data_IF_692795156329
#
_entry.id   IF_692795156329
#
_cell.length_a   1.000
_cell.length_b   1.000
_cell.length_c   1.000
_cell.angle_alpha   90.00
_cell.angle_beta   90.00
_cell.angle_gamma   90.00
#
_symmetry.space_group_name_H-M   'P 1'
#
loop_
_entity.id
_entity.type
_entity.pdbx_description
1 polymer ?
#
# COMPACT_ATOMS: atom_id res chain seq x y z
N UNK A 1 3.30 12.46 -1.57
CA UNK A 1 3.97 13.41 -1.70
C UNK A 1 4.56 13.58 -2.83
N UNK A 2 4.25 14.41 -3.77
CA UNK A 2 5.20 15.18 -4.93
C UNK A 2 6.21 16.11 -4.49
N UNK A 3 7.34 16.19 -5.03
CA UNK A 3 8.19 17.60 -5.06
C UNK A 3 7.43 18.33 -6.53
N UNK A 4 6.86 19.03 -5.83
CA UNK A 4 6.72 20.34 -6.93
C UNK A 4 7.62 20.23 -7.23
N UNK A 5 8.08 20.02 -8.81
CA UNK A 5 8.98 20.90 -9.69
C UNK A 5 8.03 22.37 -9.89
N UNK A 6 8.43 23.45 -9.25
CA UNK A 6 8.43 24.50 -10.02
C UNK A 6 9.28 25.11 -11.08
N UNK A 7 9.16 25.06 -12.00
CA UNK A 7 9.98 25.42 -13.06
C UNK A 7 10.35 26.64 -13.00
N UNK A 8 11.01 27.13 -12.31
CA UNK A 8 11.67 28.94 -12.99
C UNK A 8 12.50 28.77 -14.05
N UNK A 9 12.13 29.32 -14.38
CA UNK A 9 12.31 29.39 -16.23
C UNK A 9 13.68 30.21 -16.23
N UNK A 10 14.99 29.92 -16.70
CA UNK A 10 15.99 30.79 -16.81
C UNK A 10 16.14 30.82 -18.50
N UNK A 11 15.60 31.76 -19.31
CA UNK A 11 16.33 31.65 -20.70
C UNK A 11 17.87 31.49 -20.39
N UNK A 12 18.32 30.97 -21.05
CA UNK A 12 19.78 30.82 -22.14
C UNK A 12 19.93 30.20 -23.18
N UNK A 13 19.71 31.57 -24.02
CA UNK A 13 20.32 30.97 -25.91
C UNK A 13 22.06 30.99 -25.74
N UNK A 14 21.92 30.23 -26.61
CA UNK A 14 23.20 29.81 -27.26
C UNK A 14 24.36 28.69 -26.56
N UNK A 15 24.59 28.36 -27.32
CA UNK A 15 25.77 28.15 -28.21
C UNK A 15 25.87 26.73 -28.70
N UNK A 16 26.16 26.45 -30.28
CA UNK A 16 26.82 25.36 -30.92
C UNK A 16 27.46 24.38 -30.63
N UNK A 17 27.55 23.07 -30.75
CA UNK A 17 28.93 22.25 -30.45
C UNK A 17 28.66 21.54 -31.38
N UNK A 18 29.33 21.58 -32.33
CA UNK A 18 29.14 20.30 -33.87
C UNK A 18 30.11 18.88 -33.21
N UNK A 19 29.60 17.59 -33.06
CA UNK A 19 29.78 16.67 -33.18
C UNK A 19 30.35 15.74 -34.20
N UNK A 20 31.25 15.07 -34.66
CA UNK A 20 31.83 14.28 -35.83
C UNK A 20 32.85 13.68 -35.00
N UNK A 21 32.89 12.06 -35.76
CA UNK A 21 33.19 10.76 -34.75
C UNK A 21 34.56 10.13 -34.53
N UNK A 22 35.04 9.15 -33.84
CA UNK A 22 35.66 8.32 -33.93
C UNK A 22 37.25 7.99 -33.44
N UNK A 23 37.73 7.13 -32.30
CA UNK A 23 38.94 6.30 -32.55
C UNK A 23 39.04 5.66 -31.39
N UNK A 24 38.62 4.23 -32.02
CA UNK A 24 39.33 3.03 -31.40
C UNK A 24 40.63 3.40 -30.43
N UNK A 25 40.24 2.58 -29.15
CA UNK A 25 41.01 1.06 -29.24
C UNK A 25 41.44 0.49 -28.31
N UNK A 26 41.12 -1.15 -27.88
CA UNK A 26 41.69 -1.91 -26.91
C UNK A 26 43.11 -1.62 -25.82
N UNK A 27 42.49 -2.27 -24.94
CA UNK A 27 43.82 -2.74 -23.77
C UNK A 27 42.65 -3.61 -23.30
N UNK A 28 43.08 -5.11 -23.40
CA UNK A 28 44.04 -6.40 -22.85
C UNK A 28 43.73 -6.23 -21.28
N UNK A 29 43.42 -7.18 -20.82
CA UNK A 29 44.00 -7.48 -19.38
C UNK A 29 43.32 -8.47 -18.70
N UNK A 30 43.71 -9.44 -18.50
CA UNK A 30 42.98 -10.49 -17.52
C UNK A 30 42.79 -10.59 -15.98
N UNK A 31 41.53 -10.80 -15.38
CA UNK A 31 41.31 -11.01 -13.94
C UNK A 31 41.09 -12.13 -14.00
N UNK A 32 42.11 -13.33 -13.37
CA UNK A 32 41.25 -14.31 -13.02
C UNK A 32 41.64 -14.54 -11.62
N UNK A 33 40.45 -14.71 -10.73
CA UNK A 33 40.42 -14.81 -9.79
C UNK A 33 39.27 -16.07 -9.42
N UNK A 34 39.83 -17.45 -9.82
CA UNK A 34 38.41 -18.54 -9.43
C UNK A 34 38.69 -18.66 -8.08
N UNK A 35 38.14 -18.34 -7.20
CA UNK A 35 37.66 -19.15 -5.83
C UNK A 35 36.95 -20.51 -6.05
N UNK A 36 38.09 -21.58 -6.33
CA UNK A 36 37.30 -22.98 -6.26
C UNK A 36 37.58 -23.65 -4.55
N UNK A 37 37.18 -23.65 -3.50
CA UNK A 37 37.50 -24.88 -2.39
C UNK A 37 36.45 -25.64 -2.48
N UNK A 38 36.66 -27.04 -2.68
CA UNK A 38 35.74 -27.78 -2.85
C UNK A 38 35.25 -28.79 -1.31
N UNK A 39 34.43 -29.16 -1.18
CA UNK A 39 33.58 -30.12 -0.17
C UNK A 39 34.78 -31.45 -0.11
N UNK A 40 34.98 -31.95 1.25
CA UNK A 40 35.29 -33.18 1.98
C UNK A 40 34.86 -33.61 3.02
N UNK A 41 34.74 -34.71 3.64
CA UNK A 41 34.02 -36.08 3.44
C UNK A 41 33.37 -36.79 4.41
N UNK A 42 32.53 -37.57 4.29
CA UNK A 42 32.51 -38.89 4.44
C UNK A 42 32.36 -39.30 6.58
N UNK A 43 31.07 -40.09 6.51
CA UNK A 43 30.41 -40.88 6.33
C UNK A 43 29.61 -41.64 7.53
N UNK A 44 28.25 -41.89 7.25
CA UNK A 44 27.57 -43.63 7.62
C UNK A 44 27.19 -43.93 9.09
N UNK A 45 26.00 -44.07 9.27
CA UNK A 45 25.12 -44.98 9.19
C UNK A 45 23.96 -44.64 9.74
N UNK A 46 22.64 -45.31 8.89
CA UNK A 46 22.00 -46.42 9.20
C UNK A 46 20.57 -46.76 9.71
N UNK A 47 19.52 -46.44 9.13
CA UNK A 47 18.28 -47.41 9.80
C UNK A 47 18.02 -46.83 11.29
N UNK A 48 16.73 -46.46 11.20
CA UNK A 48 15.27 -47.14 12.10
C UNK A 48 14.04 -46.53 11.63
N UNK A 49 13.66 -46.89 10.96
CA UNK A 49 12.34 -47.73 11.12
C UNK A 49 10.72 -46.62 12.31
N UNK A 50 10.01 -46.71 10.72
CA UNK A 50 8.86 -46.76 10.06
C UNK A 50 8.34 -47.84 11.56
N UNK A 51 7.64 -47.46 12.67
CA UNK A 51 6.38 -48.03 12.53
C UNK A 51 5.74 -47.95 14.13
N UNK A 52 4.82 -47.06 14.26
CA UNK A 52 3.18 -47.93 15.71
C UNK A 52 2.08 -46.91 14.68
N UNK A 53 1.52 -47.74 13.47
CA UNK A 53 -0.02 -47.61 13.88
C UNK A 53 -1.11 -47.41 15.18
N UNK A 54 -1.71 -47.63 15.71
CA UNK A 54 -3.11 -48.10 16.23
C UNK A 54 -3.01 -47.46 17.79
N UNK A 55 -3.99 -46.35 17.58
CA UNK A 55 -5.28 -46.22 19.17
C UNK A 55 -6.44 -45.97 18.63
N UNK A 56 -7.12 -46.57 18.82
CA UNK A 56 -8.18 -46.76 18.58
C UNK A 56 -9.09 -45.10 18.34
N UNK A 57 -10.15 -45.07 17.79
CA UNK A 57 -11.45 -44.70 17.70
C UNK A 57 -12.55 -45.07 18.73
N UNK A 58 -13.40 -44.03 19.16
CA UNK A 58 -14.34 -44.31 19.62
C UNK A 58 -14.63 -43.83 21.46
N UNK A 59 -15.65 -43.14 21.95
CA UNK A 59 -16.67 -42.70 21.85
C UNK A 59 -17.22 -41.78 22.23
N UNK A 60 -17.92 -40.45 22.17
CA UNK A 60 -19.14 -40.19 22.32
C UNK A 60 -19.16 -40.18 24.13
N UNK A 61 -19.16 -38.55 24.50
CA UNK A 61 -19.59 -38.12 25.66
C UNK A 61 -20.18 -36.69 25.47
N UNK A 62 -21.08 -36.42 24.52
CA UNK A 62 -21.95 -34.82 24.92
C UNK A 62 -23.04 -35.30 26.20
N UNK A 63 -23.14 -34.15 26.79
CA UNK A 63 -24.13 -33.80 27.48
C UNK A 63 -25.08 -32.95 26.95
N UNK A 64 -26.12 -33.76 25.84
CA UNK A 64 -27.16 -32.94 25.97
C UNK A 64 -28.21 -31.67 27.21
N UNK A 65 -27.78 -31.12 27.30
CA UNK A 65 -28.95 -29.77 28.33
C UNK A 65 -29.27 -29.18 27.02
N UNK A 66 -30.86 -29.95 26.69
CA UNK A 66 -31.85 -29.34 26.40
C UNK A 66 -32.52 -28.43 27.54
N UNK A 67 -31.89 -26.76 28.12
CA UNK A 67 -32.76 -26.27 28.10
C UNK A 67 -33.75 -25.48 27.42
N UNK A 68 -35.32 -25.53 26.98
CA UNK A 68 -36.42 -25.10 26.52
C UNK A 68 -36.97 -24.75 27.35
N UNK A 69 -37.25 -23.50 27.54
CA UNK A 69 -38.79 -23.03 28.02
C UNK A 69 -38.53 -21.12 28.51
N UNK A 70 -38.62 -20.26 27.59
CA UNK A 70 -38.00 -19.09 28.26
C UNK A 70 -39.08 -17.94 27.25
N UNK A 71 -39.98 -17.59 26.61
CA UNK A 71 -39.81 -16.07 26.23
C UNK A 71 -39.93 -15.29 26.41
N UNK A 72 -38.95 -13.89 26.17
CA UNK A 72 -38.67 -12.79 26.99
C UNK A 72 -37.95 -11.85 26.01
N UNK A 73 -38.92 -11.15 25.57
CA UNK A 73 -38.55 -9.96 24.77
C UNK A 73 -37.14 -8.90 25.00
N UNK A 74 -36.09 -8.63 24.59
CA UNK A 74 -35.09 -7.50 25.05
C UNK A 74 -34.14 -8.05 25.80
N UNK A 75 -33.09 -8.50 25.19
CA UNK A 75 -31.47 -8.53 25.54
C UNK A 75 -31.12 -7.55 24.65
N UNK A 76 -30.70 -6.74 24.90
CA UNK A 76 -29.62 -6.02 24.72
C UNK A 76 -28.06 -7.07 24.75
N UNK A 77 -27.76 -7.22 23.55
CA UNK A 77 -26.60 -8.23 23.15
C UNK A 77 -25.13 -7.43 23.01
N UNK A 78 -25.12 -6.94 24.50
CA UNK A 78 -23.46 -6.41 24.99
C UNK A 78 -22.59 -8.05 24.72
N UNK A 79 -22.18 -8.17 23.06
CA UNK A 79 -21.42 -9.16 23.19
C UNK A 79 -20.14 -8.22 23.65
N UNK A 80 -19.51 -8.80 24.52
CA UNK A 80 -18.35 -8.57 25.26
C UNK A 80 -17.24 -9.07 24.24
N UNK A 81 -17.05 -8.91 22.88
CA UNK A 81 -16.27 -9.14 22.38
C UNK A 81 -14.26 -7.79 22.94
N UNK A 82 -13.42 -8.39 23.15
CA UNK A 82 -12.41 -7.66 23.78
C UNK A 82 -12.20 -6.60 22.05
N UNK A 83 -12.56 -5.34 21.80
CA UNK A 83 -13.40 -4.71 21.02
C UNK A 83 -12.73 -4.54 19.64
N UNK A 84 -13.78 -5.38 18.87
CA UNK A 84 -13.28 -4.63 17.11
C UNK A 84 -13.26 -3.47 17.05
N UNK A 85 -12.16 -3.33 16.36
CA UNK A 85 -12.05 -1.46 16.52
C UNK A 85 -13.04 -0.49 14.85
N UNK A 86 -14.05 0.00 15.47
CA UNK A 86 -14.32 0.59 13.79
C UNK A 86 -13.15 0.74 12.74
N UNK A 87 -13.62 0.86 11.78
CA UNK A 87 -13.10 0.78 10.98
C UNK A 87 -12.46 1.95 10.40
N UNK A 88 -10.70 2.41 10.16
CA UNK A 88 -10.56 3.71 9.84
C UNK A 88 -10.84 4.45 8.60
N UNK A 89 -11.85 4.06 7.54
CA UNK A 89 -12.00 4.56 6.53
C UNK A 89 -13.80 5.30 6.67
N UNK A 90 -13.85 5.26 8.28
CA UNK A 90 -15.22 6.00 8.40
C UNK A 90 -16.58 5.61 8.15
N UNK A 91 -16.48 4.47 7.59
CA UNK A 91 -17.89 3.70 7.90
C UNK A 91 -18.30 3.16 8.30
N UNK A 92 -17.92 3.26 9.80
CA UNK A 92 -19.30 3.41 10.69
C UNK A 92 -19.51 1.51 11.18
N UNK A 93 -18.72 0.81 9.99
CA UNK A 93 -18.43 -0.48 10.32
C UNK A 93 -17.03 -1.04 11.31
N UNK A 94 -17.73 -2.27 11.76
CA UNK A 94 -16.05 -3.43 12.23
C UNK A 94 -15.06 -2.86 11.18
N UNK A 95 -13.74 -2.71 11.69
CA UNK A 95 -12.58 -3.22 10.72
C UNK A 95 -12.70 -4.49 9.57
N UNK A 96 -13.17 -5.92 10.61
CA UNK A 96 -13.59 -6.94 10.25
C UNK A 96 -14.18 -7.40 8.80
N UNK A 97 -15.17 -6.78 9.08
CA UNK A 97 -16.66 -6.71 8.17
C UNK A 97 -16.82 -6.05 6.78
N UNK A 98 -15.80 -4.56 7.30
CA UNK A 98 -15.05 -3.77 6.14
C UNK A 98 -13.61 -3.93 5.36
N UNK A 99 -12.82 -2.70 5.69
CA UNK A 99 -11.45 -2.90 5.16
C UNK A 99 -10.70 -3.99 5.17
N UNK A 100 -11.00 -5.26 6.05
CA UNK A 100 -9.95 -6.37 6.13
C UNK A 100 -10.21 -7.17 5.39
N UNK A 101 -11.35 -7.18 4.50
CA UNK A 101 -11.81 -8.59 3.55
C UNK A 101 -10.98 -8.24 2.17
N UNK A 102 -10.91 -7.27 2.29
CA UNK A 102 -9.84 -6.78 0.97
C UNK A 102 -8.17 -6.72 0.97
N UNK A 103 -7.79 -6.52 2.86
CA UNK A 103 -6.57 -6.85 3.36
C UNK A 103 -6.38 -8.37 3.20
N UNK A 104 -7.48 -9.41 3.50
CA UNK A 104 -7.08 -10.79 3.31
C UNK A 104 -6.94 -11.59 2.03
N UNK A 105 -8.02 -10.72 1.18
CA UNK A 105 -8.11 -11.28 -0.10
C UNK A 105 -7.93 -10.63 -1.33
N UNK A 106 -7.42 -10.58 -2.51
CA UNK A 106 -7.46 -10.10 -3.33
C UNK A 106 -9.21 -10.41 -4.11
N UNK A 107 -9.74 -11.45 -4.20
CA UNK A 107 -10.59 -12.04 -5.17
C UNK A 107 -11.83 -10.98 -4.62
N UNK A 108 -11.80 -10.64 -3.11
CA UNK A 108 -12.52 -9.71 -2.40
C UNK A 108 -12.80 -8.11 -3.43
N UNK A 109 -11.97 -7.42 -4.34
CA UNK A 109 -11.26 -6.51 -4.88
C UNK A 109 -12.64 -6.77 -6.54
N UNK A 110 -12.88 -7.94 -6.91
CA UNK A 110 -13.38 -8.06 -8.16
C UNK A 110 -14.77 -7.94 -7.83
N UNK A 111 -15.56 -7.92 -7.09
CA UNK A 111 -16.83 -7.35 -7.11
C UNK A 111 -17.08 -5.89 -5.93
N UNK A 112 -15.99 -5.15 -5.87
CA UNK A 112 -16.11 -4.04 -5.00
C UNK A 112 -16.76 -2.55 -5.90
N UNK A 113 -17.02 -1.96 -5.45
CA UNK A 113 -17.09 -0.47 -5.47
C UNK A 113 -15.84 0.08 -5.90
N UNK A 114 -15.62 1.08 -6.62
CA UNK A 114 -14.16 1.73 -7.06
C UNK A 114 -13.95 2.42 -5.31
N UNK A 115 -14.89 3.44 -5.15
CA UNK A 115 -14.85 3.63 -3.51
C UNK A 115 -14.21 2.77 -2.38
N UNK A 116 -14.86 1.95 -2.37
CA UNK A 116 -14.78 0.47 -1.79
C UNK A 116 -13.10 -0.04 -2.05
N UNK A 117 -12.27 0.77 -3.14
CA UNK A 117 -10.98 0.19 -3.00
C UNK A 117 -10.19 1.41 -1.99
N UNK A 118 -10.41 2.95 -2.51
CA UNK A 118 -10.36 3.99 -1.98
C UNK A 118 -10.60 3.90 -0.51
N UNK A 119 -11.59 3.34 -0.20
CA UNK A 119 -11.49 2.86 1.51
C UNK A 119 -10.74 2.11 2.20
N UNK A 120 -10.37 1.18 1.45
CA UNK A 120 -9.19 -0.02 1.90
C UNK A 120 -7.58 0.15 2.04
N UNK A 121 -7.67 1.42 0.63
CA UNK A 121 -6.24 1.82 0.49
C UNK A 121 -6.12 2.62 1.49
N UNK A 122 -6.96 4.04 2.38
CA UNK A 122 -7.08 4.56 3.07
C UNK A 122 -6.76 3.67 4.26
N UNK A 123 -7.42 3.04 4.90
CA UNK A 123 -7.34 1.66 5.91
C UNK A 123 -5.98 0.97 6.01
N UNK A 124 -5.62 0.59 5.03
CA UNK A 124 -4.23 0.33 4.66
C UNK A 124 -2.58 1.26 5.50
N UNK A 125 -3.37 2.83 4.61
CA UNK A 125 -2.37 3.89 5.11
C UNK A 125 -2.14 3.77 6.90
N UNK A 126 -3.91 4.06 7.48
CA UNK A 126 -3.70 4.18 8.80
C UNK A 126 -3.65 2.91 9.48
N UNK A 127 -3.00 1.26 8.56
CA UNK A 127 -2.40 0.07 9.45
C UNK A 127 -1.24 -0.12 8.62
N UNK A 128 -0.68 0.66 8.38
CA UNK A 128 0.01 0.57 7.84
C UNK A 128 0.92 -0.52 6.89
N UNK A 129 0.18 -1.11 6.01
CA UNK A 129 0.07 -2.54 5.45
C UNK A 129 0.56 -2.25 4.09
N UNK A 130 1.74 -2.20 3.61
CA UNK A 130 2.72 -2.50 2.73
C UNK A 130 2.27 -3.07 1.70
N UNK A 131 2.02 -3.87 1.80
CA UNK A 131 1.40 -5.24 0.94
C UNK A 131 0.46 -5.13 0.68
N UNK A 132 -0.85 -4.96 1.19
CA UNK A 132 -1.79 -4.46 0.38
C UNK A 132 -1.53 -2.86 -0.44
N UNK A 133 -1.10 -2.09 -0.06
CA UNK A 133 -0.49 -0.84 -0.70
C UNK A 133 0.06 -1.21 -2.30
N UNK A 134 0.76 -2.11 -2.02
CA UNK A 134 1.74 -2.38 -3.17
C UNK A 134 0.82 -3.19 -4.09
N UNK A 135 -0.24 -4.42 -3.65
CA UNK A 135 -0.69 -5.47 -4.58
C UNK A 135 -1.96 -4.71 -4.98
N UNK A 136 -2.21 -3.32 -4.60
CA UNK A 136 -3.83 -2.65 -5.15
C UNK A 136 -3.22 -1.12 -6.02
N UNK A 137 -1.85 -1.13 -6.19
CA UNK A 137 -1.10 -0.38 -7.27
C UNK A 137 -1.14 -0.89 -9.13
N UNK A 138 -2.01 -0.32 -9.44
CA UNK A 138 -1.04 -0.63 -11.13
C UNK A 138 -0.20 -0.94 -11.31
N UNK A 139 0.54 -2.01 -11.89
CA UNK A 139 2.23 -1.94 -12.11
C UNK A 139 2.84 -0.25 -12.78
N UNK A 140 1.83 0.48 -13.66
CA UNK A 140 2.09 1.47 -14.23
C UNK A 140 1.96 2.33 -13.40
N UNK A 141 1.57 2.59 -12.20
CA UNK A 141 1.35 3.52 -11.29
C UNK A 141 2.63 4.46 -10.93
N UNK A 142 3.18 5.38 -11.19
CA UNK A 142 4.19 6.07 -11.20
C UNK A 142 4.87 5.97 -9.24
N UNK A 143 4.36 5.60 -8.71
CA UNK A 143 4.71 5.44 -7.03
C UNK A 143 5.22 4.21 -6.99
N UNK A 144 5.12 3.27 -7.48
CA UNK A 144 5.73 1.90 -7.50
C UNK A 144 7.28 2.14 -8.24
N UNK A 145 7.69 3.44 -8.95
CA UNK A 145 8.81 3.37 -9.84
C UNK A 145 9.68 4.05 -8.83
N UNK A 146 9.25 4.76 -7.48
CA UNK A 146 10.17 5.13 -6.02
C UNK A 146 9.88 6.77 -6.40
N UNK A 147 10.55 7.54 -5.83
CA UNK A 147 10.73 8.53 -5.85
C UNK A 147 12.58 9.01 -6.16
N UNK A 148 13.01 9.94 -6.18
CA UNK A 148 14.11 10.34 -6.38
C UNK A 148 14.56 11.74 -5.96
N UNK A 149 15.47 12.22 -4.85
CA UNK A 149 15.49 13.51 -4.01
C UNK A 149 17.03 13.52 -4.40
N UNK A 150 17.58 14.88 -4.97
CA UNK A 150 19.00 15.52 -4.23
C UNK A 150 18.96 15.79 -3.03
N UNK A 151 19.77 15.53 -2.16
CA UNK A 151 20.46 16.39 -0.89
C UNK A 151 21.19 17.29 -1.27
N UNK A 152 21.44 18.39 -0.56
CA UNK A 152 21.99 19.70 -0.49
C UNK A 152 23.45 19.95 -0.81
N UNK A 153 24.05 18.47 -1.34
CA UNK A 153 25.11 17.69 -1.86
C UNK A 153 25.21 17.79 -2.91
N UNK A 154 23.68 17.65 -3.61
CA UNK A 154 23.90 17.66 -4.72
C UNK A 154 23.63 15.60 -5.27
N UNK A 155 23.87 15.03 -4.35
CA UNK A 155 23.92 13.80 -4.33
C UNK A 155 22.15 13.08 -4.46
N UNK A 156 22.18 12.52 -5.69
CA UNK A 156 20.99 11.77 -5.98
C UNK A 156 20.82 10.37 -5.52
N UNK A 157 19.60 10.39 -4.40
CA UNK A 157 19.33 9.04 -3.86
C UNK A 157 17.80 8.99 -4.60
N UNK A 158 17.95 7.55 -4.82
CA UNK A 158 16.85 6.93 -5.24
C UNK A 158 15.98 6.18 -4.13
N UNK A 159 14.88 6.05 -4.02
CA UNK A 159 14.02 5.63 -2.59
C UNK A 159 13.13 4.62 -3.49
N UNK A 160 13.01 3.57 -2.73
CA UNK A 160 12.13 2.59 -3.04
C UNK A 160 10.72 2.90 -2.59
N UNK A 161 9.63 2.15 -3.93
CA UNK A 161 8.02 2.33 -3.00
C UNK A 161 8.11 2.05 -1.84
N UNK A 162 8.49 1.28 -0.67
CA UNK A 162 8.62 0.82 0.73
C UNK A 162 9.12 1.81 1.54
N UNK A 163 10.04 2.42 1.47
CA UNK A 163 11.06 3.15 2.07
C UNK A 163 9.97 4.70 1.73
N UNK A 164 9.55 5.29 0.72
CA UNK A 164 8.68 6.59 0.25
C UNK A 164 7.29 5.96 1.15
N UNK A 165 6.45 4.92 1.74
CA UNK A 165 5.77 4.73 2.72
C UNK A 165 6.66 4.66 3.98
N UNK A 166 7.40 4.21 4.20
CA UNK A 166 8.08 3.99 5.66
C UNK A 166 7.78 6.04 5.80
N UNK A 167 8.51 6.77 5.22
CA UNK A 167 8.51 7.84 5.82
C UNK A 167 7.21 8.63 5.81
N UNK A 168 6.34 8.50 4.90
CA UNK A 168 4.88 8.88 4.97
C UNK A 168 4.35 8.17 6.20
N UNK A 169 4.32 6.82 6.73
CA UNK A 169 3.92 6.24 7.99
C UNK A 169 4.66 6.83 9.00
N UNK A 170 5.76 7.62 9.16
CA UNK A 170 6.76 8.62 10.49
C UNK A 170 5.80 9.82 10.33
N UNK A 171 6.19 10.67 9.09
CA UNK A 171 5.71 11.79 8.82
C UNK A 171 4.24 12.71 8.86
N UNK A 172 3.22 11.88 8.58
CA UNK A 172 1.85 11.85 8.36
C UNK A 172 1.36 11.13 9.74
N UNK A 173 0.07 11.47 10.08
CA UNK A 173 -0.93 11.37 11.09
C UNK A 173 -1.87 11.06 9.89
N UNK A 174 -2.86 10.20 9.79
CA UNK A 174 -4.38 10.17 9.11
C UNK A 174 -5.43 10.34 10.04
N UNK A 175 -6.04 11.35 10.18
CA UNK A 175 -6.94 11.68 10.78
C UNK A 175 -8.80 10.99 10.09
N UNK A 176 -8.96 11.05 8.81
CA UNK A 176 -10.01 11.25 8.29
C UNK A 176 -10.20 11.00 6.34
N UNK A 177 -11.27 10.61 6.33
CA UNK A 177 -11.42 9.88 4.85
C UNK A 177 -12.91 10.16 4.31
N UNK A 178 -13.16 11.61 3.90
CA UNK A 178 -14.30 11.91 2.98
C UNK A 178 -14.26 11.12 1.67
N UNK A 179 -15.40 10.44 0.73
CA UNK A 179 -15.20 10.13 -0.33
C UNK A 179 -16.79 11.20 -0.89
N UNK A 180 -16.67 11.68 -2.14
CA UNK A 180 -17.16 12.90 -2.99
C UNK A 180 -18.43 12.00 -4.19
N UNK A 181 -17.88 10.88 -4.04
CA UNK A 181 -17.98 10.52 -5.60
C UNK A 181 -17.63 9.90 -6.30
N UNK A 182 -17.56 8.60 -7.37
CA UNK A 182 -17.46 8.06 -8.29
C UNK A 182 -17.92 8.19 -9.85
N UNK A 183 -16.98 8.68 -10.90
CA UNK A 183 -17.14 8.45 -12.68
C UNK A 183 -16.73 7.24 -12.91
N UNK A 184 -17.47 6.31 -13.56
CA UNK A 184 -17.04 5.39 -14.12
C UNK A 184 -17.22 5.28 -16.10
N UNK A 185 -15.90 5.28 -16.76
CA UNK A 185 -16.14 4.99 -17.89
C UNK A 185 -17.44 4.43 -18.64
N UNK A 186 -17.56 4.38 -20.02
CA UNK A 186 -18.71 4.03 -20.57
C UNK A 186 -18.79 2.42 -20.59
N UNK A 187 -17.39 1.90 -20.85
CA UNK A 187 -16.78 0.54 -21.12
C UNK A 187 -16.66 -0.44 -19.42
N UNK A 188 -16.98 0.46 -18.24
CA UNK A 188 -16.79 0.20 -17.24
C UNK A 188 -15.70 -0.55 -16.80
N UNK A 189 -14.11 -0.11 -17.44
CA UNK A 189 -12.75 -0.51 -17.46
C UNK A 189 -11.64 0.42 -16.02
N UNK A 190 -12.43 1.51 -16.32
CA UNK A 190 -11.40 2.67 -15.33
C UNK A 190 -12.59 3.64 -14.85
N UNK A 191 -12.35 3.58 -13.68
CA UNK A 191 -13.20 4.89 -12.88
C UNK A 191 -12.37 5.53 -12.11
N UNK A 192 -12.89 7.14 -12.05
CA UNK A 192 -11.86 7.82 -10.82
C UNK A 192 -12.84 8.23 -9.86
N UNK A 193 -12.27 8.38 -8.55
CA UNK A 193 -12.95 8.29 -7.53
C UNK A 193 -12.43 9.91 -6.57
N UNK A 194 -13.25 10.88 -6.33
CA UNK A 194 -12.61 11.71 -5.96
C UNK A 194 -13.19 11.78 -4.17
N UNK A 195 -12.01 12.29 -3.93
CA UNK A 195 -12.11 11.75 -2.42
C UNK A 195 -11.36 13.33 -1.61
N UNK A 196 -11.24 13.07 -0.37
CA UNK A 196 -10.09 14.56 0.73
C UNK A 196 -10.15 13.65 1.72
N UNK A 197 -8.24 13.54 1.79
CA UNK A 197 -7.94 13.27 2.83
C UNK A 197 -7.88 14.07 4.34
N UNK A 198 -7.83 13.88 5.16
CA UNK A 198 -7.70 14.73 6.31
C UNK A 198 -6.69 14.28 7.32
N UNK A 199 -5.29 15.15 7.12
CA UNK A 199 -4.21 14.68 8.09
C UNK A 199 -3.43 15.78 8.58
N UNK A 200 -2.44 15.14 9.28
CA UNK A 200 -1.39 16.01 10.40
C UNK A 200 -0.08 15.85 9.58
N UNK A 201 0.67 16.63 9.37
CA UNK A 201 2.16 16.62 9.29
C UNK A 201 2.95 16.65 10.41
N UNK A 202 3.76 16.23 11.06
CA UNK A 202 4.32 15.75 12.22
C UNK A 202 6.05 16.18 12.08
N UNK A 203 6.66 16.09 10.39
CA UNK A 203 7.56 16.00 9.78
C UNK A 203 7.61 17.11 8.32
N UNK A 204 8.55 17.94 8.28
CA UNK A 204 8.43 19.08 7.68
C UNK A 204 9.23 18.78 6.02
N UNK A 205 8.99 18.84 5.17
CA UNK A 205 10.07 18.77 3.94
C UNK A 205 11.71 18.62 3.91
N UNK A 206 12.73 19.31 4.79
CA UNK A 206 13.79 19.38 5.83
C UNK A 206 13.73 17.86 6.39
N UNK A 207 12.60 17.19 7.16
CA UNK A 207 12.79 16.07 7.79
C UNK A 207 12.76 16.67 9.13
N UNK A 208 12.41 17.85 9.57
CA UNK A 208 12.85 18.77 11.08
C UNK A 208 11.07 18.46 11.65
N UNK A 209 10.90 18.52 12.78
CA UNK A 209 9.82 18.01 13.76
C UNK A 209 9.31 19.23 13.83
N UNK A 210 7.44 19.19 12.86
CA UNK A 210 6.84 20.54 13.11
C UNK A 210 6.12 20.55 14.68
N UNK A 211 6.67 21.72 15.81
CA UNK A 211 6.46 22.10 16.79
C UNK A 211 4.86 22.42 16.99
N UNK A 212 4.15 22.87 16.17
CA UNK A 212 2.33 22.83 16.15
C UNK A 212 1.99 22.45 15.06
N UNK A 213 1.39 20.73 14.62
CA UNK A 213 1.54 20.88 13.76
C UNK A 213 -0.38 20.78 13.23
N UNK A 214 -0.54 21.42 12.01
CA UNK A 214 -2.03 21.75 11.52
C UNK A 214 -2.19 20.55 11.07
N UNK A 215 -3.56 20.49 11.26
CA UNK A 215 -4.62 19.86 10.19
C UNK A 215 -5.28 20.08 8.75
N UNK A 216 -4.96 19.30 7.95
CA UNK A 216 -4.83 19.51 6.38
C UNK A 216 -5.80 18.49 5.95
N UNK A 217 -6.43 19.60 5.02
CA UNK A 217 -7.59 18.20 4.10
C UNK A 217 -6.62 18.46 3.12
N UNK A 218 -6.67 17.10 1.84
CA UNK A 218 -5.99 17.10 1.14
C UNK A 218 -6.98 16.69 -0.03
N UNK A 219 -7.23 17.22 -1.18
CA UNK A 219 -8.35 17.07 -2.05
C UNK A 219 -7.68 16.24 -3.04
N UNK A 220 -8.37 15.33 -3.63
CA UNK A 220 -7.68 14.05 -4.29
C UNK A 220 -8.72 13.47 -5.33
N UNK A 221 -8.35 13.10 -6.90
CA UNK A 221 -8.64 12.44 -7.89
C UNK A 221 -7.98 11.28 -8.07
N UNK A 222 -8.52 10.03 -7.60
CA UNK A 222 -7.62 8.75 -8.14
C UNK A 222 -8.15 7.99 -9.33
N UNK A 223 -7.57 7.62 -10.34
CA UNK A 223 -7.77 7.26 -11.77
C UNK A 223 -7.78 5.57 -11.00
N UNK A 224 -8.80 4.75 -11.25
CA UNK A 224 -8.80 3.14 -11.03
C UNK A 224 -8.99 2.53 -12.38
N UNK A 225 -8.14 1.30 -12.50
CA UNK A 225 -8.77 0.36 -13.45
C UNK A 225 -8.65 -0.75 -13.22
N UNK A 226 -9.25 -1.65 -14.05
CA UNK A 226 -9.63 -3.53 -13.53
C UNK A 226 -7.98 -3.94 -14.46
N UNK A 227 -7.83 -5.16 -14.20
CA UNK A 227 -7.29 -5.66 -14.28
C UNK A 227 -7.68 -6.68 -14.88
N UNK A 228 -7.36 -8.13 -15.71
CA UNK A 228 -7.72 -8.71 -16.75
C UNK A 228 -8.82 -9.84 -16.03
N UNK A 229 -9.14 -9.82 -14.30
CA UNK A 229 -9.85 -10.58 -13.51
C UNK A 229 -10.70 -9.96 -13.24
N UNK A 230 -10.95 -8.59 -13.60
CA UNK A 230 -11.44 -7.60 -13.23
C UNK A 230 -11.98 -6.83 -11.50
N UNK A 231 -10.45 -6.76 -11.32
CA UNK A 231 -10.42 -6.34 -9.87
C UNK A 231 -9.61 -4.56 -10.42
N UNK A 232 -10.54 -3.80 -9.12
CA UNK A 232 -9.74 -2.44 -8.97
C UNK A 232 -8.15 -2.30 -8.91
N UNK A 233 -7.33 -1.66 -9.41
CA UNK A 233 -6.04 -1.08 -9.14
C UNK A 233 -5.81 0.21 -8.87
N UNK A 234 -5.10 0.66 -8.45
CA UNK A 234 -4.58 2.40 -8.50
C UNK A 234 -3.76 2.71 -9.80
N UNK A 235 -4.41 3.13 -10.46
CA UNK A 235 -3.63 3.76 -11.70
C UNK A 235 -2.55 5.09 -11.11
N UNK A 236 -3.19 5.71 -10.46
CA UNK A 236 -2.98 7.26 -10.24
C UNK A 236 -3.67 8.13 -9.12
N UNK A 237 -3.25 8.99 -8.77
CA UNK A 237 -3.70 10.12 -8.40
C UNK A 237 -3.24 11.19 -8.45
N UNK A 238 -4.25 12.17 -8.45
CA UNK A 238 -3.98 14.30 -8.88
C UNK A 238 -4.79 15.12 -8.01
N UNK A 239 -4.20 15.60 -7.18
CA UNK A 239 -4.23 16.65 -6.27
C UNK A 239 -5.46 17.72 -6.77
N UNK A 240 -6.30 17.75 -6.41
CA UNK A 240 -7.16 18.74 -6.67
C UNK A 240 -6.99 19.86 -6.06
N UNK A 241 -6.73 21.08 -6.86
CA UNK A 241 -6.29 22.27 -6.06
C UNK A 241 -7.70 22.73 -5.16
N UNK A 242 -7.35 23.37 -4.37
CA UNK A 242 -8.66 24.08 -3.87
C UNK A 242 -8.57 25.59 -5.07
N UNK A 243 -9.74 25.32 -5.64
CA UNK A 243 -10.25 26.59 -6.01
C UNK A 243 -10.19 27.89 -4.74
N UNK A 244 -9.79 28.82 -4.87
CA UNK A 244 -9.93 29.97 -3.72
C UNK A 244 -11.59 30.21 -4.13
N UNK A 245 -11.94 29.99 -2.68
CA UNK A 245 -13.57 30.14 -2.92
C UNK A 245 -13.83 31.32 -3.47
N UNK A 246 -14.41 32.06 -4.79
CA UNK A 246 -14.69 33.15 -5.28
C UNK A 246 -15.37 33.72 -4.28
N UNK A 247 -14.56 35.30 -4.42
CA UNK A 247 -15.02 36.14 -2.74
C UNK A 247 -16.62 37.16 -3.51
#
# INVERSE_FOLDING_TARGET
MRCLKQSLGANCSGLHYTSSPQRFMNLTGPCSATWQLSPSPSSNTAEAQQHLLLLPSRDAWRPDVVCRAGFGFGGKDKAGGKGAKDCPCGSGRLYSDCCQRFHRSSSASVSAAPQQLIAARYSAFVKKDFKFLRRSSHPDNPALKGSSTADDAGVQRQCSFEEDLAVTFLAVAFLGLDIYGSSTSPDGSSADVEYAVSIRRKIDSTGAKVKQPQEEVLRERATLVKDEEGRWLLLGVQALDVEPAAA
#
